data_IF_650942489956
#
_entry.id   IF_650942489956
#
_cell.length_a   1.000
_cell.length_b   1.000
_cell.length_c   1.000
_cell.angle_alpha   90.00
_cell.angle_beta   90.00
_cell.angle_gamma   90.00
#
_symmetry.space_group_name_H-M   'P 1'
#
loop_
_entity.id
_entity.type
_entity.pdbx_description
1 polymer ?
#
# COMPACT_ATOMS: atom_id res chain seq x y z
N UNK A 1 6.03 15.68 -5.21
CA UNK A 1 5.61 14.13 -5.78
C UNK A 1 5.58 13.12 -4.52
N UNK A 2 5.29 12.39 -4.41
CA UNK A 2 5.55 11.46 -3.45
C UNK A 2 6.21 10.36 -3.53
N UNK A 3 6.99 9.78 -2.48
CA UNK A 3 8.88 9.28 -2.87
C UNK A 3 8.19 7.72 -1.61
N UNK A 4 8.43 6.65 -2.32
CA UNK A 4 8.14 5.60 -1.10
C UNK A 4 9.35 5.39 -0.75
N UNK A 5 8.86 4.78 0.77
CA UNK A 5 10.15 4.63 1.99
C UNK A 5 10.82 3.33 1.89
N UNK A 6 10.34 2.41 0.62
CA UNK A 6 11.60 2.04 0.01
C UNK A 6 10.61 1.33 -1.08
N UNK A 7 11.54 0.89 -2.30
CA UNK A 7 11.64 0.79 -3.56
C UNK A 7 11.14 -0.61 -4.02
N UNK A 8 10.98 -1.79 -2.43
CA UNK A 8 10.47 -3.25 -2.78
C UNK A 8 9.99 -3.62 -1.57
N UNK A 9 8.68 -3.71 -1.96
CA UNK A 9 8.12 -4.49 0.03
C UNK A 9 7.54 -5.56 0.08
N UNK A 10 8.14 -6.57 0.62
CA UNK A 10 7.84 -7.83 0.76
C UNK A 10 7.39 -8.57 1.69
N UNK A 11 6.54 -9.23 2.02
CA UNK A 11 6.09 -9.97 3.15
C UNK A 11 5.53 -11.60 3.11
N UNK A 12 5.79 -12.24 4.13
CA UNK A 12 5.07 -13.69 4.04
C UNK A 12 4.39 -13.52 4.78
N UNK A 13 3.01 -14.67 4.17
CA UNK A 13 1.97 -14.87 4.92
C UNK A 13 2.05 -16.26 4.97
N UNK A 14 0.96 -15.98 6.33
CA UNK A 14 0.59 -17.44 6.65
C UNK A 14 -0.95 -18.02 5.68
N UNK A 15 -0.86 -19.37 5.13
CA UNK A 15 -2.05 -19.84 4.59
C UNK A 15 -2.81 -19.78 5.29
N UNK A 16 -2.96 -19.97 6.92
CA UNK A 16 -4.38 -19.77 8.04
C UNK A 16 -4.39 -18.58 8.06
N UNK A 17 -4.03 -17.29 7.75
CA UNK A 17 -4.21 -16.36 8.54
C UNK A 17 -5.63 -15.48 8.04
N UNK A 18 -6.22 -15.20 8.77
CA UNK A 18 -7.62 -14.59 8.74
C UNK A 18 -7.98 -13.38 7.64
N UNK A 19 -9.00 -13.77 6.80
CA UNK A 19 -9.06 -12.55 5.88
C UNK A 19 -9.22 -11.28 6.86
N UNK A 20 -8.65 -10.43 5.94
CA UNK A 20 -8.83 -8.69 6.62
C UNK A 20 -7.28 -8.73 7.57
N UNK A 21 -6.51 -9.19 7.81
CA UNK A 21 -5.58 -9.64 8.86
C UNK A 21 -4.34 -8.48 8.02
N UNK A 22 -3.79 -7.60 8.75
CA UNK A 22 -2.88 -6.64 8.41
C UNK A 22 -1.54 -7.51 7.89
N UNK A 23 -1.07 -7.37 6.38
CA UNK A 23 -0.01 -8.38 5.38
C UNK A 23 0.77 -7.33 6.17
N UNK A 24 0.86 -5.86 5.23
CA UNK A 24 2.36 -5.19 5.68
C UNK A 24 1.87 -3.67 5.29
N UNK A 25 2.70 -2.77 5.47
CA UNK A 25 2.24 -1.55 5.51
C UNK A 25 3.12 -0.54 4.20
N UNK A 26 2.73 -0.09 3.30
CA UNK A 26 3.45 1.05 2.76
C UNK A 26 3.75 2.15 3.46
N UNK A 27 4.64 3.07 2.94
CA UNK A 27 4.93 4.14 3.62
C UNK A 27 5.56 5.66 2.23
N UNK A 28 4.80 7.05 2.13
CA UNK A 28 5.17 6.92 1.39
C UNK A 28 5.31 8.57 1.29
N UNK A 29 6.21 9.77 1.67
CA UNK A 29 6.31 10.75 1.56
C UNK A 29 6.47 11.98 0.33
N UNK A 30 5.83 13.13 0.36
CA UNK A 30 5.32 14.02 -0.28
C UNK A 30 6.12 15.36 0.05
N UNK A 31 7.09 16.07 -0.59
CA UNK A 31 7.98 17.45 0.03
C UNK A 31 6.95 18.16 -0.09
N UNK A 32 5.84 18.60 -0.93
CA UNK A 32 4.84 19.71 -1.29
C UNK A 32 4.06 20.00 -0.05
N UNK A 33 3.90 21.14 -0.27
CA UNK A 33 2.94 21.81 1.61
C UNK A 33 1.87 21.54 1.44
N UNK A 34 0.64 21.56 2.51
CA UNK A 34 -0.43 21.62 2.20
C UNK A 34 -1.47 20.12 1.87
N UNK A 35 -2.32 20.80 1.21
CA UNK A 35 -2.73 19.32 0.16
C UNK A 35 -1.89 18.56 -0.99
N UNK A 36 -1.59 19.46 -1.25
CA UNK A 36 -0.13 18.60 -2.49
C UNK A 36 0.50 17.87 -2.13
N UNK A 37 0.82 17.84 -0.72
CA UNK A 37 1.28 16.59 0.01
C UNK A 37 0.65 15.76 0.73
N UNK A 38 -0.69 15.59 0.20
CA UNK A 38 -1.44 14.28 0.64
C UNK A 38 -1.26 13.44 -0.25
N UNK A 39 -0.68 12.33 0.23
CA UNK A 39 -0.54 10.79 -0.59
C UNK A 39 -1.74 10.34 0.07
N UNK A 40 -2.03 9.83 -1.23
CA UNK A 40 -3.23 8.28 -1.68
C UNK A 40 -2.60 6.91 -2.27
N UNK A 41 -3.21 6.18 -1.49
CA UNK A 41 -2.72 4.77 -1.82
C UNK A 41 -3.73 3.82 -2.63
N UNK A 42 -3.19 2.83 -3.63
CA UNK A 42 -4.13 2.22 -4.79
C UNK A 42 -3.06 1.35 -5.36
N UNK A 43 -3.36 0.25 -5.77
CA UNK A 43 -2.69 -0.72 -6.80
C UNK A 43 -2.30 -0.19 -8.06
N UNK A 44 -1.30 -0.25 -8.30
CA UNK A 44 -0.93 -0.34 -9.92
C UNK A 44 -1.74 -1.33 -10.97
N UNK A 45 -0.94 -1.06 -11.86
CA UNK A 45 -1.31 -2.27 -13.14
C UNK A 45 -0.82 -3.46 -12.43
N UNK A 46 -1.25 -3.99 -12.06
CA UNK A 46 -0.76 -5.65 -11.33
C UNK A 46 -1.68 -7.21 -12.03
N UNK A 47 -1.25 -8.51 -11.54
CA UNK A 47 -1.96 -9.61 -12.24
C UNK A 47 -3.25 -9.24 -11.67
N UNK A 48 -4.40 -9.85 -12.68
CA UNK A 48 -5.64 -9.98 -12.57
C UNK A 48 -6.28 -10.30 -11.31
N UNK A 49 -7.28 -9.99 -10.36
CA UNK A 49 -7.55 -10.69 -9.33
C UNK A 49 -7.13 -9.84 -8.38
N UNK A 50 -5.80 -9.61 -7.57
CA UNK A 50 -4.98 -8.90 -6.65
C UNK A 50 -5.75 -7.97 -5.46
N UNK A 51 -7.16 -7.35 -6.71
CA UNK A 51 -8.07 -6.25 -5.82
C UNK A 51 -8.92 -7.39 -4.94
N UNK A 52 -8.94 -8.30 -5.81
CA UNK A 52 -10.11 -9.33 -5.05
C UNK A 52 -9.35 -10.67 -3.82
N UNK A 53 -8.10 -10.03 -3.63
CA UNK A 53 -7.32 -11.16 -2.63
C UNK A 53 -6.79 -10.09 -1.44
N UNK A 54 -6.55 -9.33 -1.82
CA UNK A 54 -6.03 -7.94 -0.93
C UNK A 54 -6.50 -6.28 -0.96
N UNK A 55 -6.18 -5.63 0.13
CA UNK A 55 -6.79 -4.21 0.09
C UNK A 55 -5.42 -3.55 0.57
N UNK A 56 -6.03 -2.55 0.11
CA UNK A 56 -4.90 -1.12 0.53
C UNK A 56 -5.47 0.04 1.18
N UNK A 57 -5.36 0.22 1.84
CA UNK A 57 -6.13 1.64 2.69
C UNK A 57 -5.81 2.77 2.27
N UNK A 58 -6.88 3.59 1.74
CA UNK A 58 -6.43 5.32 0.66
C UNK A 58 -5.45 5.74 0.90
N UNK A 59 -5.28 6.16 2.78
CA UNK A 59 -4.89 7.28 3.33
C UNK A 59 -3.68 6.43 4.27
N UNK A 60 -4.09 5.34 5.21
CA UNK A 60 -2.80 4.97 6.11
C UNK A 60 -2.15 4.03 4.76
N UNK A 61 -1.71 3.42 3.85
CA UNK A 61 -1.09 2.02 3.00
C UNK A 61 -1.05 1.01 3.18
#
# INVERSE_FOLDING_TARGET
PPVFSKSVYEARVAENLPAGSLVLRVWATDADAGSNGRVSYSFGSGPKGVRELFVVDRESG
#
